data_IF_327694348182
#
_entry.id   IF_327694348182
#
_cell.length_a   1.000
_cell.length_b   1.000
_cell.length_c   1.000
_cell.angle_alpha   90.00
_cell.angle_beta   90.00
_cell.angle_gamma   90.00
#
_symmetry.space_group_name_H-M   'P 1'
#
loop_
_entity.id
_entity.type
_entity.pdbx_description
1 polymer ?
#
# COMPACT_ATOMS: atom_id res chain seq x y z
N UNK A 1 8.34 18.00 13.29
CA UNK A 1 7.99 16.74 14.58
C UNK A 1 6.96 17.60 15.73
N UNK A 2 5.66 17.86 16.12
CA UNK A 2 4.91 18.56 16.77
C UNK A 2 4.57 17.43 17.79
N UNK A 3 5.19 16.83 19.02
CA UNK A 3 4.88 15.75 19.99
C UNK A 3 3.66 15.81 20.41
N UNK A 4 2.81 16.76 20.24
CA UNK A 4 1.55 17.47 20.99
C UNK A 4 0.63 16.75 19.88
N UNK A 5 0.73 17.04 18.62
CA UNK A 5 0.15 16.58 17.60
C UNK A 5 -0.04 15.07 17.34
N UNK A 6 1.70 14.47 17.42
CA UNK A 6 1.48 13.15 17.78
C UNK A 6 0.88 12.73 18.71
N UNK A 7 0.86 12.69 19.95
CA UNK A 7 0.20 12.28 21.22
C UNK A 7 -1.74 12.35 20.71
N UNK A 8 -2.00 13.78 20.22
CA UNK A 8 -3.73 13.73 20.03
C UNK A 8 -3.78 12.56 18.38
N UNK A 9 -2.79 12.54 17.76
CA UNK A 9 -3.41 11.83 16.59
C UNK A 9 -3.01 10.22 17.14
N UNK A 10 -2.42 9.89 17.98
CA UNK A 10 -1.96 8.71 18.59
C UNK A 10 -3.18 7.89 19.01
N UNK A 11 -3.60 8.74 19.81
CA UNK A 11 -5.16 8.15 20.78
C UNK A 11 -5.98 7.62 19.76
N UNK A 12 -5.83 8.26 18.75
CA UNK A 12 -7.34 7.51 17.38
C UNK A 12 -6.69 6.43 16.84
N UNK A 13 -4.93 5.74 16.68
CA UNK A 13 -4.56 4.44 16.34
C UNK A 13 -4.57 3.87 17.35
N UNK A 14 -5.07 2.31 17.37
CA UNK A 14 -5.26 1.52 18.40
C UNK A 14 -3.69 0.56 18.16
N UNK A 15 -3.23 1.15 17.31
CA UNK A 15 -1.15 0.10 17.17
C UNK A 15 -0.51 1.34 18.04
N UNK A 16 -0.56 2.39 17.87
CA UNK A 16 0.17 3.47 18.72
C UNK A 16 -0.30 3.26 20.24
N UNK A 17 -1.08 3.07 20.49
CA UNK A 17 -1.82 2.77 21.73
C UNK A 17 -0.54 2.07 22.76
N UNK A 18 -0.48 2.44 24.17
CA UNK A 18 -0.01 1.36 25.21
C UNK A 18 -1.10 -0.18 25.13
N UNK A 19 -0.51 -0.64 25.68
CA UNK A 19 -1.52 -1.99 25.66
C UNK A 19 -2.26 -1.74 27.35
N UNK A 20 -2.10 -1.21 28.05
CA UNK A 20 -2.71 -0.65 29.32
C UNK A 20 -3.86 0.26 28.59
N UNK A 21 -4.43 0.91 27.57
CA UNK A 21 -4.93 2.01 27.03
C UNK A 21 -6.26 0.90 27.09
N UNK A 22 -7.44 2.22 27.38
CA UNK A 22 -8.96 1.53 27.16
C UNK A 22 -9.29 1.18 26.27
N UNK A 23 -10.08 0.51 25.59
CA UNK A 23 -10.85 -0.02 24.28
C UNK A 23 -11.32 1.56 23.73
N UNK A 24 -11.27 2.39 23.00
CA UNK A 24 -11.96 3.44 22.22
C UNK A 24 -12.78 2.71 20.98
N UNK A 25 -14.07 3.26 21.25
CA UNK A 25 -15.14 3.42 20.16
C UNK A 25 -14.62 4.74 19.03
N UNK A 26 -13.86 4.34 18.54
CA UNK A 26 -13.93 5.73 17.45
C UNK A 26 -14.66 5.40 16.23
N UNK A 27 -14.92 6.26 15.36
CA UNK A 27 -15.59 6.36 14.07
C UNK A 27 -13.94 5.62 13.10
N UNK A 28 -14.56 5.26 12.40
CA UNK A 28 -13.50 4.50 11.34
C UNK A 28 -12.86 5.63 10.42
N UNK A 29 -14.05 6.88 10.28
CA UNK A 29 -13.49 7.87 9.13
C UNK A 29 -12.09 8.75 10.08
N UNK A 30 -12.40 9.12 11.30
CA UNK A 30 -11.33 9.68 12.02
C UNK A 30 -10.17 8.98 12.41
N UNK A 31 -10.59 7.79 12.23
CA UNK A 31 -9.13 6.56 12.44
C UNK A 31 -7.92 6.69 11.24
N UNK A 32 -8.80 6.90 9.78
CA UNK A 32 -8.56 7.28 8.57
C UNK A 32 -7.80 8.34 8.35
N UNK A 33 -8.17 9.42 8.48
CA UNK A 33 -7.84 10.75 9.00
C UNK A 33 -6.43 10.70 9.93
N UNK A 34 -6.75 10.58 11.46
CA UNK A 34 -5.57 10.51 12.17
C UNK A 34 -4.50 9.56 11.37
N UNK A 35 -4.11 8.48 10.56
CA UNK A 35 -3.03 7.66 10.12
C UNK A 35 -2.65 8.06 9.12
N UNK A 36 -3.36 8.98 8.20
CA UNK A 36 -2.81 9.95 7.44
C UNK A 36 -2.57 11.38 8.09
N UNK A 37 -2.73 11.54 8.92
CA UNK A 37 -2.00 12.98 9.50
C UNK A 37 -0.77 12.80 10.61
N UNK A 38 -0.70 11.09 10.49
CA UNK A 38 0.68 10.46 11.08
C UNK A 38 1.33 10.78 10.23
N UNK A 39 0.82 10.24 8.85
CA UNK A 39 1.68 10.31 7.67
C UNK A 39 2.37 11.88 7.21
N UNK A 40 1.28 12.50 7.78
CA UNK A 40 1.95 14.33 7.19
C UNK A 40 2.89 14.50 8.30
N UNK A 41 2.73 14.54 9.71
CA UNK A 41 3.18 14.95 10.92
C UNK A 41 5.16 14.27 10.99
N UNK A 42 5.17 13.38 10.28
CA UNK A 42 6.36 12.31 9.89
C UNK A 42 6.97 12.72 8.64
N UNK A 43 6.20 13.05 7.90
CA UNK A 43 6.76 13.15 6.23
C UNK A 43 8.36 13.64 6.17
N UNK A 44 8.66 12.97 5.64
CA UNK A 44 10.27 12.68 5.26
C UNK A 44 11.20 12.51 6.67
N UNK A 45 10.66 11.88 7.52
CA UNK A 45 11.29 11.87 8.65
C UNK A 45 12.08 10.12 8.88
N UNK A 46 11.64 9.65 8.04
CA UNK A 46 12.10 7.51 8.10
C UNK A 46 11.81 7.60 9.37
N UNK A 47 11.22 7.79 10.55
CA UNK A 47 11.30 6.93 11.74
C UNK A 47 10.64 5.77 11.91
N UNK A 48 11.94 4.91 12.09
CA UNK A 48 11.74 3.39 12.25
C UNK A 48 10.43 2.95 13.02
N UNK A 49 9.82 3.48 13.82
CA UNK A 49 8.19 2.79 14.73
C UNK A 49 7.22 3.25 14.28
N UNK A 50 7.43 4.28 13.19
CA UNK A 50 6.23 4.67 13.26
C UNK A 50 5.98 4.29 11.37
N UNK A 51 6.98 3.66 10.79
CA UNK A 51 7.02 2.98 9.49
C UNK A 51 6.61 1.36 9.99
N UNK A 52 7.32 0.94 10.75
CA UNK A 52 6.45 -0.47 11.40
C UNK A 52 5.61 -0.94 12.15
N UNK A 53 4.77 0.36 12.52
CA UNK A 53 3.28 0.40 12.74
C UNK A 53 2.46 0.45 11.70
N UNK A 54 2.70 1.81 10.61
CA UNK A 54 2.01 1.57 9.76
C UNK A 54 2.08 0.48 8.32
N UNK A 55 3.20 -0.26 8.54
CA UNK A 55 3.29 -1.50 7.57
C UNK A 55 2.41 -2.48 8.32
N UNK A 56 2.44 -2.45 9.05
CA UNK A 56 1.23 -3.31 10.46
C UNK A 56 0.25 -2.85 9.79
N UNK A 57 -0.28 -1.73 9.83
CA UNK A 57 -1.80 -1.01 9.24
C UNK A 57 -2.23 -1.71 7.93
N UNK A 58 -1.06 -1.85 6.98
CA UNK A 58 -1.42 -1.83 5.43
C UNK A 58 -2.35 -3.17 5.82
N UNK A 59 -1.72 -4.35 6.23
CA UNK A 59 -1.90 -5.45 6.28
C UNK A 59 -2.65 -6.04 7.43
N UNK A 60 -3.67 -5.51 8.06
CA UNK A 60 -4.42 -4.88 9.19
C UNK A 60 -5.31 -6.60 8.79
N UNK A 61 -5.64 -7.16 9.87
CA UNK A 61 -6.62 -8.39 9.19
C UNK A 61 -7.98 -7.92 9.93
N UNK A 62 -9.43 -8.40 9.09
CA UNK A 62 -10.68 -8.48 9.86
C UNK A 62 -10.81 -8.60 11.47
N UNK A 63 -11.93 -8.29 11.90
CA UNK A 63 -11.89 -8.70 13.05
C UNK A 63 -11.56 -7.55 14.47
N UNK A 64 -11.46 -7.85 15.58
CA UNK A 64 -12.00 -9.05 15.90
C UNK A 64 -13.56 -8.81 15.89
N UNK A 65 -14.54 -10.25 15.73
CA UNK A 65 -16.06 -10.08 15.68
C UNK A 65 -16.72 -9.41 14.41
N UNK A 66 -17.09 -7.84 15.04
CA UNK A 66 -17.82 -7.30 14.14
C UNK A 66 -17.04 -6.21 13.93
N UNK A 67 -15.63 -6.20 14.19
CA UNK A 67 -14.62 -4.72 14.19
C UNK A 67 -14.00 -4.98 13.01
N UNK A 68 -13.52 -3.53 12.04
CA UNK A 68 -12.89 -3.70 11.23
C UNK A 68 -13.53 -4.08 9.84
N UNK A 69 -14.67 -4.49 9.89
CA UNK A 69 -14.99 -5.08 9.03
C UNK A 69 -15.51 -3.61 7.53
N UNK A 70 -15.75 -2.55 7.98
CA UNK A 70 -16.48 -1.79 6.91
C UNK A 70 -15.05 -0.87 6.77
N UNK A 71 -15.12 -0.36 5.11
CA UNK A 71 -14.03 0.65 4.83
C UNK A 71 -12.59 0.41 4.76
N UNK A 72 -12.42 -1.34 5.03
CA UNK A 72 -10.94 -1.16 4.92
C UNK A 72 -9.47 -0.68 4.19
N UNK A 73 -10.25 -1.21 2.76
CA UNK A 73 -9.61 -0.35 1.70
C UNK A 73 -9.19 1.07 1.82
N UNK A 74 -10.26 2.12 2.34
CA UNK A 74 -9.97 3.64 2.42
C UNK A 74 -8.59 3.63 3.82
N UNK A 75 -8.37 2.74 4.79
CA UNK A 75 -7.87 2.56 5.78
C UNK A 75 -6.34 1.70 5.35
N UNK A 76 -6.46 0.84 4.69
CA UNK A 76 -5.01 0.21 4.38
C UNK A 76 -4.55 1.52 3.06
N UNK A 77 -5.46 1.98 2.44
CA UNK A 77 -5.09 3.16 1.02
C UNK A 77 -4.61 3.95 2.04
N UNK A 78 -4.83 5.01 3.40
CA UNK A 78 -4.31 6.16 3.98
C UNK A 78 -3.18 5.40 4.55
N UNK A 79 -2.32 4.39 5.00
CA UNK A 79 -1.30 3.54 5.84
C UNK A 79 -0.52 3.45 4.84
N UNK A 80 -1.08 3.19 3.84
CA UNK A 80 0.03 3.68 2.50
C UNK A 80 0.54 4.58 2.45
N UNK A 81 -0.36 5.75 1.95
CA UNK A 81 0.08 6.87 1.51
C UNK A 81 0.77 7.05 2.52
N UNK A 82 -0.06 7.36 4.22
CA UNK A 82 1.28 8.09 5.12
C UNK A 82 2.39 7.52 5.28
N UNK A 83 2.38 5.93 5.19
CA UNK A 83 3.83 5.29 4.71
C UNK A 83 4.79 5.59 3.77
N UNK A 84 4.54 6.05 2.67
CA UNK A 84 4.70 6.67 1.42
C UNK A 84 5.48 8.03 1.53
N UNK A 85 4.45 8.70 2.50
CA UNK A 85 4.76 10.22 2.73
C UNK A 85 5.98 10.06 3.93
N UNK A 86 5.53 8.95 5.10
CA UNK A 86 7.00 9.10 6.48
C UNK A 86 8.64 8.52 5.57
N UNK A 87 8.33 7.79 4.58
CA UNK A 87 9.58 7.41 3.80
C UNK A 87 9.85 8.22 2.57
N UNK A 88 9.23 9.43 2.20
CA UNK A 88 9.43 9.69 0.92
C UNK A 88 10.73 10.07 0.65
N UNK A 89 11.07 10.00 -0.96
CA UNK A 89 12.15 10.36 -1.11
C UNK A 89 13.89 9.82 -0.66
N UNK A 90 13.21 8.79 0.31
CA UNK A 90 14.72 8.25 0.93
C UNK A 90 15.43 6.74 0.58
N UNK A 91 14.74 6.59 -0.27
CA UNK A 91 14.94 4.86 -1.19
C UNK A 91 15.32 4.00 -0.55
N UNK A 92 16.60 3.51 -1.08
CA UNK A 92 17.87 2.45 -0.07
C UNK A 92 18.58 3.16 0.66
N UNK A 93 18.45 4.45 1.05
CA UNK A 93 19.39 5.35 1.68
C UNK A 93 19.34 5.07 2.87
N UNK A 94 18.05 5.00 3.55
CA UNK A 94 17.71 5.28 4.67
C UNK A 94 18.29 3.44 5.80
N UNK A 95 19.16 3.82 6.05
CA UNK A 95 20.24 2.80 6.40
C UNK A 95 19.75 2.32 7.92
N UNK A 96 18.46 3.01 8.43
CA UNK A 96 17.90 2.90 9.69
C UNK A 96 16.80 1.21 8.93
N UNK A 97 16.28 1.30 7.87
CA UNK A 97 15.21 0.78 7.22
C UNK A 97 15.48 -0.41 6.39
N UNK A 98 16.74 -0.75 6.18
CA UNK A 98 17.47 -1.60 5.24
C UNK A 98 17.45 -3.14 5.68
N UNK A 99 17.28 -3.16 7.78
CA UNK A 99 16.60 -4.37 7.82
C UNK A 99 15.48 -5.20 8.33
N UNK A 100 14.53 -3.94 7.97
CA UNK A 100 13.14 -4.40 7.62
C UNK A 100 12.26 -4.75 6.59
N UNK A 101 13.38 -4.56 5.26
CA UNK A 101 12.53 -5.56 4.46
C UNK A 101 11.79 -5.00 3.64
N UNK A 102 11.22 -3.69 3.85
CA UNK A 102 9.94 -2.88 3.81
C UNK A 102 9.43 -2.69 2.36
N UNK A 103 10.61 -2.69 1.10
CA UNK A 103 10.46 -2.80 -0.19
C UNK A 103 9.52 -4.35 -0.57
N UNK A 104 10.20 -5.47 0.55
CA UNK A 104 9.58 -6.69 -0.01
C UNK A 104 8.49 -7.14 0.81
N UNK A 105 8.10 -6.38 1.50
CA UNK A 105 6.65 -6.59 2.36
C UNK A 105 5.83 -6.01 2.03
N UNK A 106 5.70 -4.37 0.94
CA UNK A 106 5.45 -3.68 0.30
C UNK A 106 4.78 -4.53 -1.01
N UNK A 107 5.88 -5.29 -1.94
CA UNK A 107 5.97 -5.88 -3.12
C UNK A 107 4.74 -7.12 -2.17
N UNK A 108 5.29 -7.96 -1.69
CA UNK A 108 4.22 -9.17 -0.95
C UNK A 108 2.43 -8.46 -0.69
N UNK A 109 2.70 -7.16 -0.33
CA UNK A 109 1.13 -6.41 0.13
C UNK A 109 0.65 -6.48 -1.97
N UNK A 110 1.50 -6.46 -2.59
CA UNK A 110 0.95 -5.76 -3.81
C UNK A 110 0.55 -6.73 -4.93
N UNK A 111 1.29 -7.62 -4.82
CA UNK A 111 1.29 -9.31 -5.80
C UNK A 111 0.33 -10.23 -4.95
N UNK A 112 0.58 -10.24 -3.93
CA UNK A 112 -0.29 -11.32 -2.81
C UNK A 112 0.81 -12.02 -2.37
N UNK A 113 0.37 -13.16 -1.63
CA UNK A 113 0.90 -14.29 -0.93
C UNK A 113 0.38 -14.86 0.41
N UNK A 114 1.17 -15.51 0.64
CA UNK A 114 0.92 -16.23 1.81
C UNK A 114 1.07 -15.21 3.08
N UNK A 115 -0.45 -15.33 4.21
CA UNK A 115 -0.39 -14.66 5.39
C UNK A 115 0.77 -14.75 6.34
N UNK A 116 2.11 -13.56 6.29
CA UNK A 116 2.67 -14.47 7.72
C UNK A 116 1.90 -14.51 8.65
N UNK A 117 2.64 -15.23 9.57
CA UNK A 117 1.97 -15.45 11.04
C UNK A 117 2.01 -14.22 11.62
N UNK A 118 1.07 -13.32 12.20
CA UNK A 118 0.82 -12.08 13.14
C UNK A 118 1.95 -12.98 14.17
N UNK A 119 2.71 -11.64 14.55
CA UNK A 119 3.83 -11.50 15.63
C UNK A 119 3.72 -10.53 16.64
N UNK A 120 3.14 -11.03 17.52
CA UNK A 120 3.31 -9.93 18.93
C UNK A 120 1.60 -10.03 19.53
N UNK A 121 1.68 -9.19 20.12
CA UNK A 121 0.51 -8.86 21.07
C UNK A 121 -0.90 -8.89 20.21
N UNK A 122 -0.65 -8.73 19.23
CA UNK A 122 -1.97 -8.69 18.05
C UNK A 122 -2.16 -9.91 18.02
N UNK A 123 -1.78 -10.92 18.32
CA UNK A 123 -2.66 -12.26 18.19
C UNK A 123 -3.45 -12.95 18.77
N UNK A 124 -3.36 -12.18 20.03
CA UNK A 124 -4.41 -12.42 20.84
C UNK A 124 -5.76 -11.88 20.88
N UNK A 125 -5.67 -10.66 20.10
CA UNK A 125 -7.09 -9.71 19.87
C UNK A 125 -7.68 -10.46 18.50
N UNK A 126 -6.93 -10.92 17.35
CA UNK A 126 -7.45 -11.37 16.72
C UNK A 126 -7.81 -12.97 16.33
N UNK A 127 -7.67 -13.46 17.26
CA UNK A 127 -8.30 -14.58 17.32
C UNK A 127 -9.21 -15.24 17.37
N UNK A 128 -10.40 -14.46 17.27
CA UNK A 128 -11.91 -14.02 17.10
C UNK A 128 -11.71 -14.12 16.05
N UNK A 129 -12.50 -15.04 14.73
CA UNK A 129 -12.48 -14.46 12.92
C UNK A 129 -13.61 -13.68 13.06
N UNK A 130 -13.40 -12.84 11.72
CA UNK A 130 -14.64 -11.60 11.89
C UNK A 130 -15.94 -12.41 11.09
N UNK A 131 -17.05 -12.07 12.25
CA UNK A 131 -18.55 -12.69 11.82
C UNK A 131 -19.23 -12.05 10.08
N UNK A 132 -18.37 -11.14 9.57
CA UNK A 132 -18.67 -10.38 8.34
C UNK A 132 -17.60 -11.05 6.95
N UNK A 133 -16.79 -11.34 6.89
CA UNK A 133 -15.27 -11.09 6.52
C UNK A 133 -14.63 -12.66 6.54
N UNK A 134 -14.59 -13.08 5.87
CA UNK A 134 -13.85 -14.37 5.30
C UNK A 134 -12.91 -14.02 4.53
N UNK A 135 -11.23 -13.99 5.12
CA UNK A 135 -9.97 -13.86 3.98
C UNK A 135 -9.91 -15.55 4.62
N UNK A 136 -8.97 -16.22 3.47
CA UNK A 136 -8.54 -17.35 3.59
C UNK A 136 -6.78 -16.76 3.78
N UNK A 137 -5.91 -17.82 3.61
CA UNK A 137 -4.90 -17.76 4.00
C UNK A 137 -3.78 -17.36 3.20
N UNK A 138 -4.31 -15.99 2.15
CA UNK A 138 -3.92 -15.49 0.92
C UNK A 138 -3.80 -14.11 1.75
N UNK A 139 -2.86 -12.73 1.46
CA UNK A 139 -3.54 -11.66 1.21
C UNK A 139 -4.15 -11.19 0.36
N UNK A 140 -5.30 -10.28 0.92
CA UNK A 140 -6.06 -9.78 0.15
C UNK A 140 -5.53 -8.64 -0.25
N UNK A 141 -5.18 -8.54 -1.45
CA UNK A 141 -4.82 -7.19 -3.10
C UNK A 141 -5.71 -6.62 -2.88
N UNK A 142 -6.68 -6.92 -2.67
CA UNK A 142 -7.91 -5.68 -2.88
C UNK A 142 -7.96 -4.89 -1.95
N UNK A 143 -7.60 -5.08 -0.62
CA UNK A 143 -7.83 -4.05 0.26
C UNK A 143 -5.95 -3.49 0.54
N UNK A 144 -4.89 -4.66 -0.01
CA UNK A 144 -3.65 -3.91 0.97
C UNK A 144 -3.06 -3.24 -0.65
N UNK A 145 -3.43 -3.86 -1.94
CA UNK A 145 -3.03 -3.56 -3.17
C UNK A 145 -2.74 -2.23 -3.54
N UNK A 146 -3.48 -1.10 -3.21
CA UNK A 146 -3.10 -0.08 -4.09
C UNK A 146 -2.76 1.12 -3.11
N UNK A 147 -2.70 0.58 -1.36
CA UNK A 147 -1.67 1.38 -0.25
C UNK A 147 -0.72 0.93 -0.51
N UNK A 148 -0.27 -0.54 -0.54
CA UNK A 148 1.60 -0.82 -0.88
C UNK A 148 1.98 0.00 -2.18
N UNK A 149 1.44 -0.20 -3.15
CA UNK A 149 1.68 0.78 -4.48
C UNK A 149 2.09 1.90 -4.67
N UNK A 150 1.19 2.79 -4.01
CA UNK A 150 1.59 4.48 -3.40
C UNK A 150 2.74 4.22 -2.52
N UNK A 151 2.83 3.62 -1.62
CA UNK A 151 3.98 3.13 -0.25
C UNK A 151 5.09 3.16 -1.21
N UNK A 152 5.33 2.25 -2.09
CA UNK A 152 6.32 2.08 -3.07
C UNK A 152 7.02 2.97 -3.91
N UNK A 153 6.20 3.77 -4.37
CA UNK A 153 6.00 4.56 -5.36
C UNK A 153 6.39 6.11 -4.60
N UNK A 154 5.92 6.31 -3.45
CA UNK A 154 6.56 7.69 -3.03
C UNK A 154 7.70 7.34 -2.17
N UNK A 155 8.45 6.06 -1.48
CA UNK A 155 9.60 5.78 -1.20
C UNK A 155 10.71 5.51 -1.96
N UNK A 156 10.34 5.25 -3.52
CA UNK A 156 11.25 5.26 -4.14
C UNK A 156 11.35 6.63 -5.25
N UNK A 157 10.31 7.64 -5.52
CA UNK A 157 10.38 9.29 -6.07
C UNK A 157 11.45 9.80 -6.17
N UNK A 158 11.81 9.54 -7.70
CA UNK A 158 12.90 10.45 -8.24
C UNK A 158 14.40 9.64 -8.08
N UNK A 159 14.03 8.26 -8.00
CA UNK A 159 15.27 6.80 -7.73
C UNK A 159 15.56 6.65 -8.56
N UNK A 160 14.83 6.16 -10.09
CA UNK A 160 15.22 6.12 -11.04
C UNK A 160 15.64 4.80 -10.83
N UNK A 161 15.28 3.56 -10.12
CA UNK A 161 15.62 2.32 -9.80
C UNK A 161 15.14 1.47 -10.28
N UNK A 162 15.24 1.14 -11.70
CA UNK A 162 15.24 0.11 -12.72
C UNK A 162 14.24 -1.04 -12.28
N UNK A 163 15.48 -1.49 -11.42
CA UNK A 163 15.02 -2.66 -10.39
C UNK A 163 13.65 -2.80 -9.73
N UNK A 164 13.11 -1.67 -9.28
CA UNK A 164 12.07 -1.60 -8.23
C UNK A 164 10.79 -1.10 -9.41
N UNK A 165 11.63 -0.46 -10.28
CA UNK A 165 10.28 0.08 -11.45
C UNK A 165 9.76 -1.24 -12.14
N UNK A 166 10.21 -2.36 -12.28
CA UNK A 166 10.37 -3.74 -12.80
C UNK A 166 9.41 -4.02 -12.26
N UNK A 167 8.65 -4.00 -10.87
CA UNK A 167 7.56 -4.74 -10.31
C UNK A 167 6.58 -4.09 -10.54
N UNK A 168 6.81 -2.90 -11.14
CA UNK A 168 5.21 -2.26 -11.79
C UNK A 168 5.07 -2.82 -13.28
N UNK A 169 5.91 -3.00 -13.49
CA UNK A 169 5.61 -3.55 -15.10
C UNK A 169 3.97 -4.24 -15.15
N UNK A 170 3.43 -3.78 -16.35
CA UNK A 170 2.04 -4.38 -16.55
C UNK A 170 2.20 -6.57 -16.78
N UNK A 171 1.72 -7.08 -16.66
CA UNK A 171 1.57 -8.30 -17.02
C UNK A 171 1.85 -8.71 -18.82
N UNK A 172 2.29 -8.96 -18.63
CA UNK A 172 2.93 -9.69 -20.35
C UNK A 172 1.84 -11.18 -21.06
N UNK A 173 1.13 -10.98 -20.21
CA UNK A 173 -0.26 -12.13 -20.75
C UNK A 173 -0.95 -11.94 -19.99
N UNK A 174 -2.41 -11.94 -21.18
CA UNK A 174 -3.86 -12.19 -20.82
C UNK A 174 -4.18 -12.97 -19.88
N UNK A 175 -3.48 -14.18 -19.26
CA UNK A 175 -4.29 -14.81 -17.94
C UNK A 175 -3.82 -13.75 -16.73
N UNK A 176 -2.45 -13.42 -16.53
CA UNK A 176 -1.93 -12.58 -15.44
C UNK A 176 -2.51 -11.55 -15.64
N UNK A 177 -3.42 -10.72 -16.92
CA UNK A 177 -3.93 -10.03 -17.20
C UNK A 177 -5.09 -10.00 -16.10
N UNK A 178 -5.91 -10.85 -16.17
CA UNK A 178 -7.14 -11.21 -15.56
C UNK A 178 -7.36 -11.39 -14.11
N UNK A 179 -6.42 -11.22 -13.61
CA UNK A 179 -6.23 -11.80 -12.34
C UNK A 179 -6.05 -10.12 -11.35
N UNK A 180 -5.56 -9.21 -12.43
CA UNK A 180 -5.44 -7.90 -11.64
C UNK A 180 -6.44 -6.63 -12.18
N UNK A 181 -6.91 -6.25 -11.51
CA UNK A 181 -8.18 -4.90 -11.81
C UNK A 181 -7.35 -3.76 -12.17
N UNK A 182 -8.32 -3.10 -13.30
CA UNK A 182 -8.09 -2.07 -14.43
C UNK A 182 -6.95 -0.95 -13.58
N UNK A 183 -7.85 -0.64 -12.25
CA UNK A 183 -7.64 0.53 -11.13
C UNK A 183 -6.22 0.04 -10.94
N UNK A 184 -5.61 -0.60 -10.26
CA UNK A 184 -4.55 -1.67 -9.73
C UNK A 184 -3.33 -1.27 -10.37
N UNK A 185 -3.66 -1.56 -11.88
CA UNK A 185 -2.70 -1.40 -13.37
C UNK A 185 -2.37 0.62 -13.47
N UNK A 186 -3.37 1.18 -13.34
CA UNK A 186 -2.81 2.75 -13.41
C UNK A 186 -1.96 3.10 -12.28
N UNK A 187 -2.76 2.56 -10.96
CA UNK A 187 -2.02 2.57 -9.89
C UNK A 187 -0.24 2.49 -9.64
N UNK A 188 -0.02 1.31 -10.42
CA UNK A 188 1.05 0.97 -10.74
C UNK A 188 2.00 1.80 -11.89
N UNK A 189 1.33 1.88 -12.77
CA UNK A 189 1.94 2.98 -13.65
C UNK A 189 2.40 4.48 -13.45
N UNK A 190 1.20 5.12 -12.88
CA UNK A 190 1.28 5.80 -11.95
C UNK A 190 2.90 5.65 -11.28
N UNK A 191 3.09 4.67 -10.29
CA UNK A 191 4.41 4.71 -9.37
C UNK A 191 5.50 4.29 -10.08
N UNK A 192 5.14 3.47 -11.20
CA UNK A 192 6.59 3.25 -12.01
C UNK A 192 6.81 4.98 -12.26
N UNK A 193 5.80 5.57 -13.27
CA UNK A 193 6.48 6.95 -13.27
C UNK A 193 6.52 8.25 -12.00
N UNK A 194 6.53 8.05 -11.12
CA UNK A 194 6.79 8.74 -9.81
C UNK A 194 8.55 8.13 -9.77
N UNK A 195 9.12 6.87 -9.78
CA UNK A 195 10.19 6.63 -9.79
C UNK A 195 11.18 7.22 -10.79
N UNK A 196 10.65 6.24 -11.91
CA UNK A 196 11.09 6.94 -13.14
C UNK A 196 11.12 8.59 -13.50
N UNK A 197 11.26 9.42 -12.91
CA UNK A 197 10.63 10.60 -12.77
C UNK A 197 11.72 11.66 -14.04
N UNK A 198 12.90 11.10 -14.57
CA UNK A 198 13.61 11.65 -15.41
C UNK A 198 13.04 11.37 -16.91
N UNK A 199 12.64 9.93 -17.04
CA UNK A 199 12.10 9.89 -18.02
C UNK A 199 11.05 10.24 -18.90
N UNK A 200 9.92 10.62 -18.04
CA UNK A 200 8.75 11.55 -18.53
C UNK A 200 9.18 12.63 -19.44
N UNK A 201 8.31 12.02 -20.90
CA UNK A 201 8.26 12.89 -21.73
C UNK A 201 6.39 13.30 -22.05
N UNK A 202 6.47 14.74 -22.83
CA UNK A 202 5.49 15.02 -22.62
C UNK A 202 4.92 15.06 -24.15
N UNK A 203 4.73 13.82 -24.53
CA UNK A 203 4.55 12.89 -25.54
C UNK A 203 2.90 12.23 -25.77
N UNK A 204 2.71 12.22 -26.64
CA UNK A 204 1.70 10.68 -26.87
C UNK A 204 1.97 9.86 -27.11
N UNK A 205 3.37 9.66 -27.75
CA UNK A 205 3.82 8.61 -27.70
C UNK A 205 4.41 7.82 -26.91
N UNK A 206 5.20 8.73 -25.95
CA UNK A 206 5.49 8.13 -24.38
C UNK A 206 3.99 7.32 -23.83
N UNK A 207 3.39 8.42 -23.89
CA UNK A 207 1.99 7.23 -23.01
C UNK A 207 1.52 6.09 -23.46
N UNK A 208 1.34 6.21 -25.01
CA UNK A 208 1.33 4.91 -25.69
C UNK A 208 2.11 4.01 -25.83
N UNK A 209 3.33 4.08 -25.48
CA UNK A 209 4.49 3.25 -24.94
C UNK A 209 4.19 2.12 -23.83
N UNK A 210 3.23 2.99 -22.75
CA UNK A 210 2.93 2.03 -22.20
C UNK A 210 2.35 0.89 -21.59
N UNK A 211 1.06 1.22 -22.26
CA UNK A 211 0.03 -0.06 -23.05
C UNK A 211 0.90 -1.22 -23.53
N UNK A 212 0.56 -2.78 -22.51
CA UNK A 212 1.12 -3.72 -23.50
C UNK A 212 0.64 -3.77 -24.45
N UNK A 213 1.47 -4.79 -25.84
CA UNK A 213 1.54 -4.86 -26.69
C UNK A 213 0.24 -5.97 -26.85
N UNK A 214 -0.29 -6.83 -25.75
CA UNK A 214 -1.20 -7.46 -26.09
C UNK A 214 -2.43 -6.43 -25.64
N UNK A 215 -2.93 -5.51 -25.18
CA UNK A 215 -3.59 -4.94 -25.23
C UNK A 215 -3.71 -3.99 -26.35
N UNK A 216 -2.63 -3.40 -27.23
CA UNK A 216 -2.61 -2.81 -28.65
C UNK A 216 -3.12 -4.31 -29.52
N UNK A 217 -2.72 -5.59 -29.29
CA UNK A 217 -3.38 -6.45 -30.33
C UNK A 217 -4.54 -6.81 -30.45
N UNK A 218 -5.16 -6.50 -29.47
CA UNK A 218 -6.31 -7.39 -29.28
C UNK A 218 -7.29 -5.86 -29.59
N UNK A 219 -7.08 -4.56 -29.78
CA UNK A 219 -7.71 -3.65 -30.23
C UNK A 219 -7.33 -3.52 -31.83
N UNK A 220 -6.66 -4.13 -32.49
CA UNK A 220 -6.60 -4.48 -34.25
C UNK A 220 -7.53 -5.75 -34.29
N UNK A 221 -7.58 -6.51 -33.38
CA UNK A 221 -8.33 -7.82 -33.95
C UNK A 221 -9.71 -6.99 -33.77
N UNK A 222 -9.86 -6.14 -33.15
CA UNK A 222 -11.54 -6.20 -32.56
C UNK A 222 -12.00 -5.40 -33.72
N UNK A 223 -10.78 -4.26 -34.50
CA UNK A 223 -11.09 -3.54 -35.45
C UNK A 223 -11.18 -4.20 -37.26
N UNK A 224 -10.75 -5.88 -36.87
CA UNK A 224 -10.91 -6.54 -38.28
C UNK A 224 -12.12 -7.45 -38.03
N UNK A 225 -12.48 -6.94 -37.29
CA UNK A 225 -14.18 -7.95 -36.88
C UNK A 225 -15.20 -7.05 -37.66
N UNK A 226 -15.11 -5.98 -37.51
CA UNK A 226 -16.22 -4.64 -37.74
C UNK A 226 -16.27 -4.66 -39.80
N UNK A 227 -15.40 -5.15 -40.06
CA UNK A 227 -15.60 -5.32 -41.93
C UNK A 227 -16.15 -6.54 -42.43
#
# INVERSE_FOLDING_TARGET
MDVTTTKMLSIHIDALLPPTSAELDLPHSAQVAAILGVGLVYQGTAQRRITEVLLSEIGRPPGPEMENAVNRESYSLAAGLALGLVMLEHGNEAASVVDLKIADQLYHYMVGGQTKPQTGTQKEKFKSPSYQIKEGDSVNINVTGPGATLALGLMFMKTNNTSVAAWFDAPDTQFLLDFIRPDFLLLRLLSRGLIMWDSIHPSTDWVESHIPAIVQQCDSSTQGLKQ
#
